data_IF_340151453308
#
_entry.id   IF_340151453308
#
_cell.length_a   1.000
_cell.length_b   1.000
_cell.length_c   1.000
_cell.angle_alpha   90.00
_cell.angle_beta   90.00
_cell.angle_gamma   90.00
#
_symmetry.space_group_name_H-M   'P 1'
#
loop_
_entity.id
_entity.type
_entity.pdbx_description
1 polymer ?
#
# COMPACT_ATOMS: atom_id res chain seq x y z
N UNK A 1 -78.96 7.69 -22.21
CA UNK A 1 -77.39 7.83 -22.03
C UNK A 1 -76.80 8.63 -22.50
N UNK A 2 -75.88 9.25 -21.31
CA UNK A 2 -74.62 10.02 -20.94
C UNK A 2 -74.17 9.88 -19.81
N UNK A 3 -73.44 9.28 -19.46
CA UNK A 3 -72.37 9.19 -18.50
C UNK A 3 -71.41 10.16 -18.17
N UNK A 4 -71.90 10.75 -17.29
CA UNK A 4 -70.98 11.41 -16.46
C UNK A 4 -70.66 11.41 -14.78
N UNK A 5 -69.69 10.02 -14.80
CA UNK A 5 -69.15 10.06 -13.72
C UNK A 5 -68.34 11.17 -13.18
N UNK A 6 -69.00 11.54 -11.51
CA UNK A 6 -67.35 12.24 -10.57
C UNK A 6 -66.98 11.58 -10.25
N UNK A 7 -65.68 11.35 -10.09
CA UNK A 7 -64.91 10.61 -9.32
C UNK A 7 -63.43 12.23 -8.65
N UNK A 8 -63.85 12.04 -7.85
CA UNK A 8 -63.15 11.85 -6.02
C UNK A 8 -61.91 12.33 -6.15
N UNK A 9 -61.73 13.30 -5.30
CA UNK A 9 -60.31 13.62 -4.59
C UNK A 9 -59.20 13.07 -4.78
N UNK A 10 -58.61 14.31 -4.94
CA UNK A 10 -56.70 14.29 -4.53
C UNK A 10 -56.48 12.92 -4.00
N UNK A 11 -55.58 11.56 -4.36
CA UNK A 11 -54.60 11.37 -4.26
C UNK A 11 -53.52 12.03 -4.70
N UNK A 12 -52.59 13.26 -3.89
CA UNK A 12 -51.53 13.33 -4.43
C UNK A 12 -50.81 12.45 -3.59
N UNK A 13 -50.24 11.63 -3.73
CA UNK A 13 -49.40 10.18 -3.41
C UNK A 13 -48.07 11.36 -3.35
N UNK A 14 -48.31 11.41 -1.38
CA UNK A 14 -46.84 12.07 -1.31
C UNK A 14 -45.92 10.95 -0.96
N UNK A 15 -45.04 10.75 -2.39
CA UNK A 15 -44.20 9.92 -1.88
C UNK A 15 -43.10 10.26 -0.84
N UNK A 16 -43.51 9.80 0.17
CA UNK A 16 -42.53 10.06 1.74
C UNK A 16 -41.17 9.90 1.22
N UNK A 17 -40.27 11.01 1.06
CA UNK A 17 -38.87 11.05 0.16
C UNK A 17 -38.57 10.29 1.52
N UNK A 18 -38.02 9.47 1.36
CA UNK A 18 -37.34 8.01 2.46
C UNK A 18 -35.78 9.13 2.49
N UNK A 19 -35.23 9.07 3.56
CA UNK A 19 -34.36 9.43 3.70
C UNK A 19 -33.63 8.10 3.77
N UNK A 20 -32.48 7.87 3.14
CA UNK A 20 -31.45 6.99 2.86
C UNK A 20 -29.99 7.04 3.47
N UNK A 21 -29.55 6.19 4.42
CA UNK A 21 -28.23 6.39 4.87
C UNK A 21 -27.81 5.08 4.57
N UNK A 22 -26.17 5.49 3.92
CA UNK A 22 -25.56 4.99 2.98
C UNK A 22 -24.10 4.74 3.74
N UNK A 23 -23.47 3.57 4.65
CA UNK A 23 -22.39 3.82 5.41
C UNK A 23 -21.21 2.68 4.52
N UNK A 24 -20.24 3.34 4.23
CA UNK A 24 -19.23 2.55 3.52
C UNK A 24 -17.52 2.97 4.11
N UNK A 25 -16.70 2.18 3.45
CA UNK A 25 -15.28 2.16 4.20
C UNK A 25 -14.44 2.95 2.71
N UNK A 26 -13.45 4.31 3.36
CA UNK A 26 -12.54 4.57 1.90
C UNK A 26 -11.13 4.74 2.55
N UNK A 27 -10.41 4.29 2.02
CA UNK A 27 -9.03 3.98 2.54
C UNK A 27 -7.90 3.89 0.54
N UNK A 28 -6.93 3.75 1.30
CA UNK A 28 -5.84 3.47 0.07
C UNK A 28 -5.83 2.57 -0.97
N UNK A 29 -6.69 1.53 -0.27
CA UNK A 29 -7.20 -0.05 -0.89
C UNK A 29 -8.50 0.37 -1.70
N UNK A 30 -9.12 1.09 -1.71
CA UNK A 30 -10.03 1.33 -2.93
C UNK A 30 -10.05 2.90 -3.66
N UNK A 31 -9.03 3.50 -3.44
CA UNK A 31 -8.53 4.60 -3.83
C UNK A 31 -9.75 6.01 -3.49
N UNK A 32 -9.77 6.08 -1.87
CA UNK A 32 -10.47 6.49 -1.23
C UNK A 32 -11.80 7.04 -1.76
N UNK A 33 -12.60 5.80 -2.49
CA UNK A 33 -13.93 5.70 -2.91
C UNK A 33 -14.88 5.80 -2.03
N UNK A 34 -15.80 6.87 -1.52
CA UNK A 34 -16.66 7.33 -0.60
C UNK A 34 -17.84 6.19 -0.93
N UNK A 35 -18.40 5.35 -2.41
CA UNK A 35 -18.79 4.34 -2.56
C UNK A 35 -18.74 3.17 -2.63
N UNK A 36 -17.65 2.90 -2.22
CA UNK A 36 -16.95 1.46 -2.23
C UNK A 36 -17.09 1.11 -0.83
N UNK A 37 -17.08 -0.62 -0.81
CA UNK A 37 -17.65 -0.91 0.46
C UNK A 37 -18.51 -0.72 1.41
N UNK A 38 -19.60 -0.67 0.98
CA UNK A 38 -21.11 -0.84 1.50
C UNK A 38 -21.09 -1.59 2.67
N UNK A 39 -21.48 -0.87 3.72
CA UNK A 39 -21.70 -1.74 5.23
C UNK A 39 -23.51 -1.86 5.08
N UNK A 40 -23.45 -3.05 5.61
CA UNK A 40 -24.98 -3.56 5.81
C UNK A 40 -25.26 -3.05 7.20
N UNK A 41 -26.92 -2.32 7.54
CA UNK A 41 -27.39 -2.48 8.65
C UNK A 41 -28.04 -3.59 9.00
N UNK A 42 -27.23 -3.78 10.14
CA UNK A 42 -28.06 -5.44 11.46
C UNK A 42 -29.33 -5.45 11.00
N UNK A 43 -30.38 -4.70 11.55
CA UNK A 43 -31.43 -4.70 11.23
C UNK A 43 -32.38 -3.35 10.84
N UNK A 44 -33.54 -3.22 10.00
CA UNK A 44 -33.58 -2.26 9.26
C UNK A 44 -33.91 -0.99 10.28
N UNK A 45 -33.61 0.08 10.25
CA UNK A 45 -33.22 1.47 11.51
C UNK A 45 -32.71 1.55 12.59
N UNK A 46 -31.95 0.34 13.07
CA UNK A 46 -31.04 0.19 14.16
C UNK A 46 -29.80 1.02 14.18
N UNK A 47 -29.59 1.82 13.05
CA UNK A 47 -28.42 2.37 12.91
C UNK A 47 -27.33 2.13 13.03
N UNK A 48 -27.04 0.66 13.07
CA UNK A 48 -25.84 0.25 13.36
C UNK A 48 -25.84 -1.05 11.91
N UNK A 49 -24.03 -1.00 11.46
CA UNK A 49 -23.72 -1.57 10.26
C UNK A 49 -23.15 -1.94 10.56
N UNK A 50 -22.38 -2.98 9.78
CA UNK A 50 -21.62 -4.31 9.72
C UNK A 50 -20.82 -4.17 8.56
N UNK A 51 -19.38 -4.79 8.26
CA UNK A 51 -18.61 -5.01 7.00
C UNK A 51 -18.03 -6.34 7.50
N UNK A 52 -17.44 -7.24 7.07
CA UNK A 52 -16.58 -8.54 7.09
C UNK A 52 -15.71 -8.36 5.77
N UNK A 53 -14.39 -8.24 6.31
CA UNK A 53 -13.71 -8.26 5.09
C UNK A 53 -12.46 -8.88 5.35
N UNK A 54 -11.86 -9.93 4.42
CA UNK A 54 -10.68 -10.97 4.62
C UNK A 54 -10.05 -10.00 4.72
N UNK A 55 -9.19 -8.83 4.42
CA UNK A 55 -8.50 -8.15 4.89
C UNK A 55 -8.35 -6.15 4.86
N UNK A 56 -8.38 -5.64 5.62
CA UNK A 56 -8.70 -4.50 6.27
C UNK A 56 -7.16 -3.84 6.38
N UNK A 57 -7.26 -2.89 5.54
CA UNK A 57 -5.36 -2.14 5.70
C UNK A 57 -5.88 -0.46 6.28
N UNK A 58 -4.40 -0.10 7.10
CA UNK A 58 -4.32 0.71 7.77
C UNK A 58 -4.70 2.12 6.94
N UNK A 59 -5.00 3.39 7.52
CA UNK A 59 -5.12 4.50 6.76
C UNK A 59 -6.57 4.28 5.57
N UNK A 60 -7.47 4.50 6.43
CA UNK A 60 -9.36 4.27 6.22
C UNK A 60 -9.91 5.45 7.04
N UNK A 61 -11.28 5.89 6.30
CA UNK A 61 -12.24 6.27 7.09
C UNK A 61 -13.38 5.49 7.10
N UNK A 62 -14.23 5.75 7.69
CA UNK A 62 -16.08 5.46 7.92
C UNK A 62 -16.69 6.64 6.96
N UNK A 63 -16.89 6.14 6.35
CA UNK A 63 -18.06 7.32 5.20
C UNK A 63 -19.81 7.18 5.52
N UNK A 64 -20.40 8.05 5.54
CA UNK A 64 -21.65 8.56 5.97
C UNK A 64 -22.07 9.21 4.61
N UNK A 65 -23.03 8.77 3.90
CA UNK A 65 -23.64 9.66 3.08
C UNK A 65 -25.28 9.52 3.38
N UNK A 66 -25.81 10.80 3.42
CA UNK A 66 -27.18 10.33 3.90
C UNK A 66 -27.97 11.29 2.95
N UNK A 67 -28.91 11.02 2.10
CA UNK A 67 -29.56 11.58 1.12
C UNK A 67 -31.09 12.01 1.58
N UNK A 68 -31.43 13.45 1.22
CA UNK A 68 -32.87 13.71 1.69
C UNK A 68 -33.43 14.73 0.29
N UNK A 69 -34.15 14.09 0.10
CA UNK A 69 -34.66 14.63 -0.87
C UNK A 69 -33.91 14.65 -2.69
N UNK A 70 -33.43 13.47 -2.69
CA UNK A 70 -32.38 13.79 -3.62
C UNK A 70 -30.68 14.03 -3.51
N UNK A 71 -31.10 14.73 -2.16
CA UNK A 71 -29.56 15.55 -2.31
C UNK A 71 -28.82 14.97 -0.95
N UNK A 72 -27.46 14.45 -1.71
CA UNK A 72 -26.56 13.83 -0.43
C UNK A 72 -25.64 14.44 0.42
N UNK A 73 -25.95 14.29 1.16
CA UNK A 73 -24.81 14.74 2.48
C UNK A 73 -23.73 13.86 3.01
N UNK A 74 -22.54 14.09 2.63
CA UNK A 74 -21.68 13.11 2.73
C UNK A 74 -21.07 13.71 3.77
N UNK A 75 -20.32 12.88 5.09
CA UNK A 75 -19.36 12.66 6.36
C UNK A 75 -18.45 11.93 6.15
N UNK A 76 -17.23 12.40 6.45
CA UNK A 76 -15.99 11.39 6.32
C UNK A 76 -15.86 11.79 7.97
N UNK A 77 -15.75 10.29 8.69
CA UNK A 77 -15.03 9.74 10.25
C UNK A 77 -13.99 9.46 10.27
N UNK A 78 -12.72 10.33 10.97
CA UNK A 78 -11.49 9.74 11.32
C UNK A 78 -11.81 9.89 12.64
N UNK A 79 -10.57 9.29 13.28
CA UNK A 79 -10.15 9.38 14.86
C UNK A 79 -9.13 10.08 15.38
N UNK A 80 -9.95 10.58 16.55
CA UNK A 80 -8.53 11.54 17.32
C UNK A 80 -7.45 11.02 17.37
N UNK A 81 -6.21 11.71 16.94
CA UNK A 81 -4.74 10.97 16.95
C UNK A 81 -4.75 9.96 16.12
N UNK A 82 -5.70 9.66 14.99
CA UNK A 82 -5.09 8.66 13.98
C UNK A 82 -5.66 7.27 14.56
N UNK A 83 -5.44 6.37 15.57
CA UNK A 83 -4.92 5.19 16.35
C UNK A 83 -6.50 4.70 17.07
N UNK A 84 -6.89 3.54 16.98
CA UNK A 84 -7.86 2.69 17.05
C UNK A 84 -6.92 1.12 17.87
N UNK A 85 -7.74 0.95 19.01
CA UNK A 85 -7.35 -0.41 19.27
C UNK A 85 -8.19 -1.73 19.07
N UNK A 86 -8.09 -3.04 18.36
CA UNK A 86 -8.93 -3.51 18.08
C UNK A 86 -9.72 -4.17 19.41
N UNK A 87 -10.89 -4.16 19.14
CA UNK A 87 -12.19 -5.15 19.82
C UNK A 87 -12.36 -3.92 21.15
N UNK A 88 -11.91 -2.41 21.20
CA UNK A 88 -12.41 -1.57 21.73
C UNK A 88 -13.35 -0.45 20.42
N UNK A 89 -14.25 -0.18 21.61
CA UNK A 89 -15.24 0.51 20.98
C UNK A 89 -14.53 2.10 20.87
N UNK A 90 -14.67 2.88 19.86
CA UNK A 90 -13.81 4.50 19.96
C UNK A 90 -14.95 5.23 19.45
N UNK A 91 -15.12 5.95 19.46
CA UNK A 91 -15.60 7.80 19.42
C UNK A 91 -14.92 7.78 17.89
N UNK A 92 -15.55 8.19 16.74
CA UNK A 92 -15.43 9.20 15.77
C UNK A 92 -15.73 10.51 15.75
N UNK A 93 -14.86 11.09 14.82
CA UNK A 93 -15.60 11.80 14.61
C UNK A 93 -15.22 12.88 13.13
N UNK A 94 -16.05 14.38 12.78
CA UNK A 94 -15.52 14.87 11.54
C UNK A 94 -15.13 16.72 11.73
N UNK A 95 -14.34 16.67 10.28
CA UNK A 95 -14.07 18.09 10.37
C UNK A 95 -12.71 18.41 10.28
N UNK A 96 -11.63 18.83 10.92
CA UNK A 96 -10.39 19.18 10.74
C UNK A 96 -9.44 17.84 11.08
N UNK A 97 -8.85 17.93 9.57
CA UNK A 97 -8.09 16.11 9.68
C UNK A 97 -6.79 16.42 10.14
N UNK A 98 -6.07 17.10 10.74
CA UNK A 98 -5.17 17.36 11.47
C UNK A 98 -5.83 16.37 12.61
N UNK A 99 -7.19 16.75 13.49
CA UNK A 99 -7.74 16.02 14.57
C UNK A 99 -7.71 14.94 14.47
N UNK A 100 -9.03 14.73 13.32
CA UNK A 100 -9.54 13.71 13.07
C UNK A 100 -8.68 12.85 11.54
N UNK A 101 -7.95 12.48 11.85
CA UNK A 101 -7.22 11.54 11.32
C UNK A 101 -7.65 10.23 10.75
N UNK A 102 -7.22 10.05 9.38
CA UNK A 102 -7.69 8.78 8.97
C UNK A 102 -7.10 7.41 10.03
N UNK A 103 -7.97 6.58 9.80
CA UNK A 103 -8.27 5.43 11.27
C UNK A 103 -6.78 4.23 10.55
N UNK A 104 -5.58 4.45 11.87
CA UNK A 104 -4.74 3.08 11.93
C UNK A 104 -4.96 2.51 13.19
N UNK A 105 -3.88 1.49 13.10
CA UNK A 105 -3.99 0.62 14.27
C UNK A 105 -2.76 1.10 15.37
N UNK A 106 -3.03 0.73 16.58
CA UNK A 106 -2.80 1.02 17.69
C UNK A 106 -1.16 0.36 17.96
N UNK A 107 -1.00 -0.93 17.14
CA UNK A 107 -0.30 -1.85 17.24
C UNK A 107 1.07 -1.76 16.72
N UNK A 108 1.16 -0.89 15.24
CA UNK A 108 1.49 -0.31 14.23
C UNK A 108 1.98 -1.77 12.89
N UNK A 109 0.95 -2.33 12.95
CA UNK A 109 0.28 -3.29 11.72
C UNK A 109 -0.19 -2.47 10.47
N UNK A 110 0.20 -3.13 9.35
CA UNK A 110 -0.10 -2.23 8.16
C UNK A 110 -1.89 -2.82 7.88
N UNK A 111 -2.32 -3.83 8.31
CA UNK A 111 -3.33 -4.61 8.13
C UNK A 111 -4.36 -5.51 9.43
N UNK A 112 -5.31 -5.70 9.33
CA UNK A 112 -6.34 -6.45 9.96
C UNK A 112 -6.89 -7.80 9.34
N UNK A 113 -5.82 -9.01 9.38
CA UNK A 113 -7.01 -9.85 8.72
C UNK A 113 -8.31 -10.28 9.12
N UNK A 114 -9.29 -11.13 8.50
CA UNK A 114 -10.61 -11.48 9.24
C UNK A 114 -11.49 -10.43 9.68
N UNK A 115 -11.13 -9.10 9.27
CA UNK A 115 -11.17 -8.29 9.65
C UNK A 115 -13.13 -8.17 9.50
N UNK A 116 -13.67 -7.66 11.00
CA UNK A 116 -15.41 -7.26 11.41
C UNK A 116 -15.50 -5.88 12.15
N UNK A 117 -15.70 -5.30 10.86
CA UNK A 117 -16.35 -3.66 11.93
C UNK A 117 -17.60 -3.68 12.01
N UNK A 118 -18.42 -2.79 13.04
CA UNK A 118 -18.83 -2.43 13.39
C UNK A 118 -19.38 -1.00 13.82
N UNK A 119 -19.89 -0.21 12.99
CA UNK A 119 -20.28 1.51 13.26
C UNK A 119 -22.13 1.40 13.75
N UNK A 120 -21.64 2.01 14.91
CA UNK A 120 -23.37 2.82 15.73
C UNK A 120 -23.67 4.16 15.45
N UNK A 121 -24.47 4.59 14.24
CA UNK A 121 -24.58 5.79 14.14
C UNK A 121 -25.24 6.74 15.27
N UNK A 122 -25.55 6.25 15.71
CA UNK A 122 -25.93 6.96 16.70
C UNK A 122 -24.69 7.69 17.50
N UNK A 123 -24.04 6.96 18.31
CA UNK A 123 -22.69 7.00 18.68
C UNK A 123 -21.79 7.33 18.32
N UNK A 124 -22.22 7.59 16.75
CA UNK A 124 -20.47 7.29 15.75
C UNK A 124 -19.33 6.29 16.30
N UNK A 125 -19.83 5.50 17.44
CA UNK A 125 -18.49 4.38 17.48
C UNK A 125 -18.26 3.39 16.49
N UNK A 126 -16.93 3.10 16.36
CA UNK A 126 -16.23 2.12 15.38
C UNK A 126 -15.57 1.03 16.59
N UNK A 127 -16.32 -0.40 16.01
CA UNK A 127 -15.34 -1.11 16.94
C UNK A 127 -14.96 -2.18 15.24
N UNK A 128 -13.63 -2.45 15.73
CA UNK A 128 -13.05 -3.64 15.19
C UNK A 128 -12.30 -4.61 15.58
N UNK A 129 -12.85 -5.45 15.14
CA UNK A 129 -12.20 -7.18 15.47
C UNK A 129 -11.52 -7.65 13.89
N UNK A 130 -10.27 -8.61 14.56
CA UNK A 130 -9.90 -9.33 13.55
C UNK A 130 -8.27 -10.12 14.21
N UNK A 131 -7.70 -10.60 13.21
CA UNK A 131 -6.23 -11.03 13.34
C UNK A 131 -5.13 -9.73 12.61
N UNK A 132 -4.70 -9.57 13.41
CA UNK A 132 -3.20 -8.49 13.45
C UNK A 132 -2.33 -9.71 12.26
N UNK A 133 -1.72 -8.50 11.06
CA UNK A 133 -1.77 -8.97 9.86
C UNK A 133 -0.49 -8.02 9.37
N UNK A 134 0.70 -8.29 8.97
CA UNK A 134 1.61 -7.52 8.13
C UNK A 134 1.11 -7.62 6.92
N UNK A 135 1.10 -6.56 5.66
CA UNK A 135 0.73 -6.53 4.56
C UNK A 135 1.97 -6.96 3.64
N UNK A 136 1.74 -8.28 3.30
CA UNK A 136 2.57 -8.49 2.13
C UNK A 136 2.41 -7.50 0.96
N UNK A 137 3.23 -6.79 1.05
CA UNK A 137 4.06 -5.50 -0.40
C UNK A 137 4.37 -5.89 -1.33
N UNK A 138 3.83 -5.81 -2.52
CA UNK A 138 4.57 -5.83 -3.50
C UNK A 138 5.28 -4.45 -3.71
N UNK A 139 6.61 -4.40 -4.68
CA UNK A 139 6.70 -3.02 -5.28
C UNK A 139 6.75 -2.95 -6.79
N UNK A 140 6.53 -2.35 -7.13
CA UNK A 140 6.26 -2.11 -8.53
C UNK A 140 7.41 -1.00 -9.44
N UNK A 141 7.97 -0.60 -10.55
CA UNK A 141 8.55 0.49 -10.99
C UNK A 141 7.28 0.94 -11.90
N UNK A 142 6.35 2.43 -11.30
CA UNK A 142 5.16 2.82 -12.33
C UNK A 142 5.68 4.03 -12.94
N UNK A 143 5.36 3.81 -14.00
CA UNK A 143 6.17 5.30 -15.14
C UNK A 143 6.00 4.77 -16.65
N UNK A 144 6.12 5.96 -16.95
CA UNK A 144 6.28 5.93 -18.80
C UNK A 144 7.56 6.10 -19.70
N UNK A 145 8.72 6.04 -18.75
CA UNK A 145 9.82 5.58 -19.42
C UNK A 145 9.85 4.53 -20.27
N UNK A 146 9.53 3.30 -19.66
CA UNK A 146 9.45 1.78 -20.08
C UNK A 146 8.48 1.82 -21.45
N UNK A 147 7.44 1.85 -21.37
CA UNK A 147 6.74 1.51 -22.14
C UNK A 147 5.86 2.52 -22.78
N UNK A 148 5.72 4.10 -22.71
CA UNK A 148 5.16 5.51 -23.11
C UNK A 148 4.30 5.84 -22.02
N UNK A 149 3.47 4.77 -21.92
CA UNK A 149 1.76 4.87 -21.05
C UNK A 149 2.80 4.59 -19.61
N UNK A 150 1.85 5.34 -18.59
CA UNK A 150 2.18 5.00 -16.93
C UNK A 150 1.38 3.84 -16.92
N UNK A 151 2.80 2.91 -16.96
CA UNK A 151 2.61 1.41 -16.56
C UNK A 151 2.87 0.96 -15.55
N UNK A 152 2.61 -0.32 -14.52
CA UNK A 152 3.37 -1.07 -13.37
C UNK A 152 4.15 -2.15 -13.82
N UNK A 153 5.34 -2.07 -13.48
CA UNK A 153 6.39 -3.27 -14.01
C UNK A 153 6.49 -3.61 -12.64
N UNK A 154 6.27 -5.21 -12.42
CA UNK A 154 6.38 -5.49 -10.91
C UNK A 154 8.41 -5.39 -10.66
N UNK A 155 8.50 -5.12 -9.36
CA UNK A 155 9.97 -5.70 -9.11
C UNK A 155 9.86 -7.02 -7.92
N UNK A 156 11.65 -7.79 -9.19
CA UNK A 156 11.32 -8.91 -7.95
C UNK A 156 12.23 -8.70 -6.50
N UNK A 157 11.35 -9.90 -5.74
CA UNK A 157 11.85 -9.38 -4.16
C UNK A 157 13.19 -10.64 -4.38
N UNK A 158 14.19 -9.39 -3.98
CA UNK A 158 15.82 -10.26 -3.91
C UNK A 158 15.90 -10.88 -2.57
N UNK A 159 15.27 -10.73 -1.84
CA UNK A 159 15.31 -10.41 -0.25
C UNK A 159 16.38 -9.35 0.49
N UNK A 160 16.20 -9.20 1.77
CA UNK A 160 16.41 -8.35 2.67
C UNK A 160 16.21 -6.64 2.45
N UNK A 161 14.79 -6.86 2.14
CA UNK A 161 14.37 -5.57 1.53
C UNK A 161 14.84 -4.94 0.46
N UNK A 162 15.28 -5.79 -0.32
CA UNK A 162 15.86 -5.47 -2.29
C UNK A 162 15.12 -5.76 -2.56
N UNK A 163 14.40 -5.23 -4.03
CA UNK A 163 13.60 -5.19 -5.05
C UNK A 163 14.15 -4.89 -6.46
N UNK A 164 13.66 -5.46 -7.22
CA UNK A 164 15.12 -5.18 -8.45
C UNK A 164 14.31 -5.48 -9.63
N UNK A 165 14.40 -5.10 -10.67
CA UNK A 165 14.23 -4.99 -12.16
C UNK A 165 15.30 -4.68 -13.26
N UNK A 166 15.57 -5.75 -13.93
CA UNK A 166 16.22 -5.21 -15.18
C UNK A 166 15.33 -5.22 -16.56
N UNK A 167 15.72 -3.78 -17.15
CA UNK A 167 15.13 -3.59 -18.40
C UNK A 167 16.12 -3.29 -19.36
N UNK A 168 15.75 -3.64 -20.32
CA UNK A 168 16.81 -3.54 -21.66
C UNK A 168 15.62 -2.97 -22.91
N UNK A 169 16.43 -1.92 -23.38
CA UNK A 169 15.56 -0.52 -24.03
C UNK A 169 16.44 -0.58 -25.44
N UNK A 170 15.75 -0.76 -26.64
CA UNK A 170 16.25 -0.40 -28.38
C UNK A 170 16.66 0.95 -28.37
N UNK A 171 16.06 1.79 -27.59
CA UNK A 171 16.62 2.97 -27.73
C UNK A 171 16.62 3.88 -26.54
N UNK A 172 17.09 5.12 -26.45
CA UNK A 172 17.14 5.71 -24.98
C UNK A 172 15.74 5.84 -24.19
N UNK A 173 16.11 5.52 -23.26
CA UNK A 173 14.76 5.50 -22.24
C UNK A 173 14.43 6.74 -21.43
N UNK A 174 13.04 7.39 -21.86
CA UNK A 174 13.04 8.62 -21.43
C UNK A 174 11.53 9.39 -20.77
N UNK A 175 11.12 9.22 -19.51
CA UNK A 175 10.08 9.20 -19.35
C UNK A 175 10.01 9.93 -17.07
N UNK A 176 8.99 9.83 -17.29
CA UNK A 176 9.16 9.49 -15.34
C UNK A 176 8.50 8.25 -14.77
N UNK A 177 9.09 8.27 -13.96
CA UNK A 177 8.45 6.81 -12.56
C UNK A 177 8.62 7.53 -11.29
N UNK A 178 7.65 6.76 -10.45
CA UNK A 178 8.22 6.22 -9.24
C UNK A 178 7.63 4.99 -8.60
N UNK A 179 8.25 4.33 -7.64
CA UNK A 179 8.02 3.30 -6.91
C UNK A 179 6.38 3.23 -5.87
N UNK A 180 5.78 2.43 -6.63
CA UNK A 180 4.64 2.08 -6.67
C UNK A 180 4.40 1.04 -5.28
N UNK A 181 3.72 1.14 -4.45
CA UNK A 181 4.00 0.25 -2.92
C UNK A 181 2.65 -0.78 -3.58
N UNK A 182 2.26 -2.13 -3.15
CA UNK A 182 1.25 -2.69 -3.91
C UNK A 182 0.93 -3.59 -2.52
N UNK A 183 -0.47 -3.78 -2.92
CA UNK A 183 -0.66 -4.90 -1.97
C UNK A 183 -0.66 -6.61 -3.26
N UNK A 184 -1.10 -7.64 -2.35
CA UNK A 184 -1.24 -8.79 -3.20
C UNK A 184 -1.82 -8.88 -4.76
N UNK A 185 -2.56 -7.59 -4.65
CA UNK A 185 -3.90 -7.89 -5.69
C UNK A 185 -3.20 -6.59 -6.59
N UNK A 186 -2.15 -5.85 -6.23
CA UNK A 186 -1.63 -4.92 -7.13
C UNK A 186 -2.45 -3.35 -7.38
N UNK A 187 -3.21 -3.47 -6.17
CA UNK A 187 -3.96 -1.92 -5.99
C UNK A 187 -2.73 -1.33 -5.03
N UNK A 188 -2.82 0.32 -5.48
CA UNK A 188 -1.73 0.88 -4.58
C UNK A 188 -2.00 1.66 -2.86
N UNK A 189 -0.69 0.80 -2.62
CA UNK A 189 -0.71 1.28 -1.08
C UNK A 189 -0.04 2.58 -0.44
N UNK A 190 0.63 2.81 -1.62
CA UNK A 190 2.24 4.15 -1.34
C UNK A 190 2.23 4.35 -2.50
N UNK A 191 2.85 5.89 -2.57
CA UNK A 191 3.42 6.32 -3.58
C UNK A 191 5.40 6.63 -3.25
N UNK A 192 6.27 6.02 -3.80
CA UNK A 192 7.81 6.16 -3.21
C UNK A 192 8.50 7.03 -4.33
N UNK A 193 8.95 8.18 -4.07
CA UNK A 193 10.26 8.65 -5.22
C UNK A 193 10.66 9.52 -4.60
N UNK A 194 11.44 10.42 -5.68
CA UNK A 194 12.39 11.55 -5.10
C UNK A 194 11.95 12.75 -4.13
N UNK A 195 12.81 13.10 -3.27
CA UNK A 195 12.86 13.90 -2.17
C UNK A 195 12.35 15.04 -2.98
N UNK A 196 13.60 15.52 -3.69
CA UNK A 196 12.50 16.95 -4.47
C UNK A 196 12.52 16.72 -6.02
N UNK A 197 11.76 17.45 -6.46
CA UNK A 197 11.66 17.46 -8.04
C UNK A 197 13.03 17.67 -8.98
N UNK A 198 13.22 16.77 -10.37
CA UNK A 198 14.15 17.20 -11.16
C UNK A 198 15.09 16.29 -11.12
N UNK A 199 15.24 15.41 -10.19
CA UNK A 199 16.52 14.03 -10.13
C UNK A 199 16.20 13.31 -11.34
N UNK A 200 17.18 13.77 -12.53
CA UNK A 200 17.38 12.79 -13.19
C UNK A 200 18.26 11.33 -13.54
N UNK A 201 17.83 10.54 -14.12
CA UNK A 201 18.63 9.16 -14.14
C UNK A 201 19.30 9.45 -15.68
N UNK A 202 20.11 9.59 -15.55
CA UNK A 202 21.37 9.76 -17.11
C UNK A 202 22.42 8.88 -17.53
N UNK A 203 22.72 8.01 -16.25
CA UNK A 203 23.88 7.36 -15.79
C UNK A 203 23.50 6.23 -14.78
N UNK A 204 24.48 5.54 -14.24
CA UNK A 204 24.65 5.09 -13.22
C UNK A 204 24.52 5.59 -12.01
N UNK A 205 23.67 5.14 -11.03
CA UNK A 205 23.75 6.24 -10.14
C UNK A 205 23.40 5.26 -8.93
N UNK A 206 23.90 5.36 -7.51
CA UNK A 206 23.44 4.30 -6.49
C UNK A 206 22.72 4.94 -5.16
N UNK A 207 22.05 4.27 -4.45
CA UNK A 207 21.41 4.93 -3.41
C UNK A 207 20.93 6.11 -3.21
N UNK A 208 20.18 6.26 -4.57
CA UNK A 208 19.33 7.84 -3.90
C UNK A 208 18.18 7.72 -3.24
N UNK A 209 18.54 8.78 -2.24
CA UNK A 209 17.82 8.98 -1.04
C UNK A 209 16.05 9.24 -1.79
N UNK A 210 14.73 8.41 -1.67
CA UNK A 210 13.82 8.42 -1.91
C UNK A 210 12.54 8.91 -0.69
N UNK A 211 11.26 8.84 -0.84
CA UNK A 211 10.18 9.63 0.45
C UNK A 211 9.21 9.15 0.02
N UNK A 212 8.22 8.59 1.15
CA UNK A 212 6.86 8.42 0.78
C UNK A 212 5.80 10.15 1.19
N UNK A 213 6.61 10.91 1.86
CA UNK A 213 5.85 12.30 1.98
C UNK A 213 6.17 13.28 0.86
N UNK A 214 5.08 14.00 0.40
CA UNK A 214 5.81 14.95 -0.93
C UNK A 214 6.54 14.48 -2.28
N UNK A 215 6.85 13.17 -2.07
CA UNK A 215 6.93 12.76 -2.79
C UNK A 215 7.40 13.22 -4.50
N UNK A 216 8.12 13.27 -5.47
CA UNK A 216 8.20 13.84 -6.41
C UNK A 216 8.93 12.93 -7.75
N UNK A 217 7.90 12.47 -9.03
CA UNK A 217 8.20 11.60 -9.60
C UNK A 217 10.40 11.30 -10.33
N UNK A 218 10.90 10.44 -10.34
CA UNK A 218 12.07 10.88 -10.67
C UNK A 218 12.22 10.59 -12.56
N UNK A 219 13.03 11.87 -12.83
CA UNK A 219 13.17 11.51 -14.83
C UNK A 219 13.76 10.49 -14.64
N UNK A 220 14.04 10.11 -16.12
CA UNK A 220 14.66 9.34 -16.85
C UNK A 220 15.06 9.58 -17.90
N UNK A 221 16.40 9.29 -18.17
CA UNK A 221 16.78 9.91 -19.62
C UNK A 221 18.27 8.82 -19.70
N UNK A 222 17.97 7.13 -19.85
CA UNK A 222 19.18 6.42 -19.95
C UNK A 222 19.43 6.34 -21.49
N UNK A 223 20.14 6.25 -21.81
CA UNK A 223 20.43 5.74 -23.57
C UNK A 223 20.46 3.75 -23.20
N UNK A 224 20.13 3.63 -25.05
CA UNK A 224 19.45 2.53 -24.96
C UNK A 224 21.19 1.28 -24.58
N UNK A 225 20.40 0.08 -24.20
CA UNK A 225 21.59 -0.77 -22.94
C UNK A 225 20.08 -1.40 -22.27
N UNK A 226 20.95 -2.22 -21.01
CA UNK A 226 20.23 -3.17 -20.33
C UNK A 226 20.96 -2.63 -18.61
N UNK A 227 19.72 -2.05 -17.94
CA UNK A 227 20.08 -1.16 -17.08
C UNK A 227 18.94 -2.10 -15.68
N UNK A 228 19.37 -2.18 -14.69
CA UNK A 228 18.86 -2.84 -13.38
C UNK A 228 18.79 -1.49 -12.52
N UNK A 229 17.93 -1.91 -11.95
CA UNK A 229 17.09 -1.06 -10.94
C UNK A 229 16.80 -1.88 -9.81
N UNK A 230 17.36 -1.36 -8.63
CA UNK A 230 17.60 -1.76 -7.32
C UNK A 230 17.14 -1.22 -6.24
N UNK A 231 15.71 -1.25 -5.56
CA UNK A 231 15.48 -0.64 -4.78
C UNK A 231 15.09 -1.08 -3.47
N UNK A 232 15.63 -0.73 -1.72
CA UNK A 232 15.63 -0.85 -0.70
C UNK A 232 14.33 -0.44 -0.19
N UNK A 233 13.64 -1.41 -0.06
CA UNK A 233 12.04 -0.75 0.58
C UNK A 233 11.99 -0.36 2.43
N UNK A 234 13.21 -0.68 2.93
CA UNK A 234 14.05 -0.04 4.00
C UNK A 234 14.61 0.95 4.41
N UNK A 235 15.33 1.45 3.69
CA UNK A 235 16.24 2.25 3.43
C UNK A 235 15.78 3.51 2.66
N UNK A 236 15.04 3.49 1.73
CA UNK A 236 14.34 4.08 1.21
C UNK A 236 15.13 4.29 -0.22
N UNK A 237 16.32 4.04 -0.46
CA UNK A 237 17.19 4.07 -1.37
C UNK A 237 16.86 3.38 -2.93
N UNK A 238 17.32 3.94 -4.01
CA UNK A 238 17.43 3.38 -5.40
C UNK A 238 18.51 3.44 -6.09
N UNK A 239 18.94 2.73 -6.41
CA UNK A 239 20.35 2.10 -7.52
C UNK A 239 19.98 1.96 -8.65
N UNK A 240 20.24 2.28 -9.84
CA UNK A 240 20.80 2.27 -11.51
C UNK A 240 22.03 1.60 -11.84
N UNK A 241 22.32 0.61 -12.22
CA UNK A 241 23.17 0.02 -12.90
C UNK A 241 23.25 -0.68 -14.21
N UNK A 242 24.63 -0.50 -15.14
CA UNK A 242 24.53 -1.71 -16.33
C UNK A 242 24.43 -2.14 -15.77
N UNK A 243 23.80 -3.20 -16.79
CA UNK A 243 24.04 -4.98 -16.11
C UNK A 243 23.31 -6.03 -16.76
N UNK A 244 24.40 -6.88 -17.16
CA UNK A 244 23.62 -8.21 -17.90
C UNK A 244 22.45 -9.24 -17.36
N UNK A 245 21.35 -9.68 -18.36
CA UNK A 245 20.29 -10.10 -18.06
C UNK A 245 20.70 -11.66 -16.65
N UNK A 246 19.81 -11.54 -15.65
CA UNK A 246 20.12 -12.57 -14.66
C UNK A 246 20.54 -11.76 -12.88
N UNK A 247 19.34 -12.14 -12.21
CA UNK A 247 19.29 -11.66 -11.17
C UNK A 247 20.30 -12.25 -9.79
N UNK A 248 21.22 -13.08 -10.41
CA UNK A 248 22.69 -13.45 -9.79
C UNK A 248 23.79 -12.72 -9.72
N UNK A 249 23.51 -11.57 -10.51
CA UNK A 249 24.64 -10.67 -9.85
C UNK A 249 24.23 -9.64 -8.64
N UNK A 250 23.02 -9.33 -8.37
CA UNK A 250 22.46 -8.76 -6.87
C UNK A 250 21.89 -9.67 -6.28
N UNK A 251 23.37 -9.98 -5.46
CA UNK A 251 22.51 -10.56 -4.29
C UNK A 251 23.40 -10.06 -3.34
N UNK A 252 22.52 -9.54 -2.91
CA UNK A 252 22.15 -8.82 -1.12
C UNK A 252 22.77 -9.20 0.14
N UNK A 253 24.19 -10.10 -0.19
CA UNK A 253 25.01 -10.53 0.87
C UNK A 253 26.42 -9.97 0.72
N UNK A 254 26.81 -8.79 1.41
CA UNK A 254 28.11 -8.43 2.01
C UNK A 254 28.69 -8.39 3.68
N UNK A 255 27.02 -8.50 4.19
CA UNK A 255 27.44 -7.91 5.28
C UNK A 255 26.27 -9.09 6.95
N UNK A 256 26.86 -10.49 6.11
CA UNK A 256 26.25 -11.19 6.83
C UNK A 256 27.43 -11.78 7.84
N UNK A 257 27.99 -12.42 9.08
CA UNK A 257 29.29 -12.57 9.68
C UNK A 257 29.45 -14.18 9.17
N UNK A 258 30.85 -13.83 9.23
CA UNK A 258 31.66 -14.89 8.55
C UNK A 258 31.71 -16.23 9.61
N UNK A 259 31.33 -17.00 8.49
CA UNK A 259 31.42 -18.24 9.54
C UNK A 259 32.59 -19.47 8.77
N UNK A 260 33.58 -19.77 9.11
CA UNK A 260 34.66 -20.43 9.19
C UNK A 260 34.59 -21.94 9.35
N UNK A 261 34.74 -22.83 7.94
CA UNK A 261 34.95 -24.24 8.03
C UNK A 261 36.34 -24.91 7.73
N UNK A 262 36.74 -25.82 8.07
CA UNK A 262 37.97 -26.59 7.84
C UNK A 262 38.05 -27.23 6.41
N UNK A 263 38.73 -27.75 6.22
CA UNK A 263 38.31 -28.40 4.32
C UNK A 263 37.49 -30.27 5.19
N UNK A 264 37.17 -30.15 6.07
CA UNK A 264 36.70 -31.44 6.61
C UNK A 264 35.06 -30.97 6.97
N UNK A 265 34.94 -30.04 6.93
CA UNK A 265 33.27 -29.25 6.77
C UNK A 265 33.21 -29.07 8.64
N UNK A 266 34.48 -29.05 9.35
CA UNK A 266 34.39 -28.41 11.47
C UNK A 266 34.56 -27.28 10.72
N UNK A 267 33.68 -26.65 11.76
CA UNK A 267 32.94 -24.90 12.33
C UNK A 267 34.44 -25.01 12.87
N UNK A 268 34.79 -23.39 12.25
CA UNK A 268 36.01 -22.95 13.78
C UNK A 268 36.18 -21.36 13.73
N UNK A 269 35.50 -21.35 15.36
CA UNK A 269 35.67 -20.07 15.95
C UNK A 269 37.15 -19.09 15.71
N UNK A 270 37.90 -19.27 15.56
CA UNK A 270 39.63 -18.66 15.59
C UNK A 270 40.07 -19.25 14.46
N UNK A 271 39.67 -18.68 13.01
CA UNK A 271 40.84 -19.41 11.66
C UNK A 271 42.13 -19.11 12.46
N UNK A 272 43.30 -19.74 12.21
CA UNK A 272 44.54 -19.22 12.29
C UNK A 272 45.01 -19.33 10.92
N UNK A 273 46.58 -18.83 10.40
CA UNK A 273 46.85 -18.91 8.98
C UNK A 273 46.64 -20.15 8.24
N UNK A 274 45.84 -20.55 6.93
CA UNK A 274 45.44 -21.30 6.91
C UNK A 274 44.74 -21.22 5.78
N UNK A 275 44.28 -22.57 4.97
CA UNK A 275 42.84 -22.56 3.85
C UNK A 275 41.24 -22.72 4.91
N UNK A 276 40.31 -22.15 4.39
CA UNK A 276 39.22 -22.24 5.01
C UNK A 276 38.11 -22.49 3.80
N UNK A 277 36.70 -22.62 4.10
CA UNK A 277 35.49 -22.52 3.51
C UNK A 277 34.69 -21.32 4.43
N UNK A 278 34.68 -20.26 4.12
CA UNK A 278 33.99 -19.31 4.79
C UNK A 278 32.36 -19.56 3.76
N UNK A 279 31.54 -19.37 4.76
CA UNK A 279 30.06 -18.82 4.58
C UNK A 279 29.54 -17.71 5.43
N UNK A 280 29.16 -16.81 4.30
CA UNK A 280 28.92 -15.55 4.53
C UNK A 280 27.76 -15.46 4.00
N UNK A 281 26.41 -15.65 4.70
CA UNK A 281 24.96 -15.74 4.18
C UNK A 281 24.59 -17.36 3.57
N UNK A 282 24.30 -17.17 2.13
CA UNK A 282 23.94 -18.27 1.19
C UNK A 282 25.38 -18.12 0.60
N UNK A 283 26.59 -17.33 0.62
CA UNK A 283 27.43 -17.31 -0.32
C UNK A 283 28.88 -18.60 0.52
N UNK A 284 29.08 -19.33 -0.34
CA UNK A 284 30.54 -20.29 0.42
C UNK A 284 31.19 -20.13 -0.95
N UNK A 285 32.66 -19.52 -0.26
CA UNK A 285 33.85 -19.30 -0.65
C UNK A 285 35.51 -20.17 -0.12
N UNK A 286 36.33 -20.21 -0.81
CA UNK A 286 37.29 -20.56 -0.07
C UNK A 286 38.03 -19.54 0.03
N UNK A 287 39.11 -19.07 1.25
CA UNK A 287 39.66 -17.77 1.80
C UNK A 287 41.11 -18.49 2.24
N UNK A 288 42.00 -17.97 2.24
CA UNK A 288 43.17 -18.20 2.92
C UNK A 288 43.97 -16.96 3.93
N UNK A 289 43.18 -17.07 5.10
CA UNK A 289 43.98 -16.50 6.33
C UNK A 289 45.23 -16.72 6.57
N UNK A 290 45.59 -15.15 7.05
CA UNK A 290 46.85 -14.86 6.80
C UNK A 290 47.31 -14.20 8.56
#
# INVERSE_FOLDING_TARGET
MKKIYAFAAAALAAISMNAQTVVTLAGGFNGWSADANPMTETEAGSGIYEIKLPELLKEFKVVVTEVVDETPATSWYGVEGGVIELGKPTVLGTGDDAVYKNITFSTGWDAIANAELKFELSTKTLTVNGEEAKVEVAYGIHGSFATGDWATTNLENAGNDLWVKTFTFEAPAVGQFGIKQMDTKGNQLGWIAATAAGIVIESEIEDIELTTENANNLDVNLPAGTWTFSFNAKELTLSVTEGTVGIDSVVAEENAPAVYYNLQGVKVANPENGVYVVRQGNKVSKVLVK
#
